data_IF_000640357638
#
_entry.id   IF_000640357638
#
_cell.length_a   1.000
_cell.length_b   1.000
_cell.length_c   1.000
_cell.angle_alpha   90.00
_cell.angle_beta   90.00
_cell.angle_gamma   90.00
#
_symmetry.space_group_name_H-M   'P 1'
#
loop_
_entity.id
_entity.type
_entity.pdbx_description
1 polymer ?
#
# COMPACT_ATOMS: atom_id res chain seq x y z
N UNK A 1 -4.09 5.92 -5.45
CA UNK A 1 -2.90 6.25 -4.50
C UNK A 1 -2.39 5.22 -3.61
N UNK A 2 -1.63 4.88 -3.94
CA UNK A 2 -0.77 4.47 -2.59
C UNK A 2 0.19 5.20 -2.08
N UNK A 3 0.67 4.78 -0.43
CA UNK A 3 1.55 5.13 -0.01
C UNK A 3 3.03 4.74 -0.49
N UNK A 4 3.58 3.64 -1.12
CA UNK A 4 5.08 3.46 -1.44
C UNK A 4 4.56 3.74 -3.29
N UNK A 5 3.45 3.44 -3.79
CA UNK A 5 3.19 3.59 -5.80
C UNK A 5 1.88 4.23 -6.02
N UNK A 6 1.76 4.90 -6.77
CA UNK A 6 0.56 5.69 -7.33
C UNK A 6 0.32 4.70 -8.79
N UNK A 7 -0.43 4.23 -8.69
CA UNK A 7 -1.36 3.90 -10.35
C UNK A 7 -2.29 4.28 -10.77
N UNK A 8 -2.11 4.84 -11.78
CA UNK A 8 -3.61 5.47 -12.89
C UNK A 8 -3.45 4.68 -13.87
N UNK A 9 -4.78 4.48 -13.98
CA UNK A 9 -5.40 3.61 -15.74
C UNK A 9 -6.52 4.75 -16.20
N UNK A 10 -6.43 4.37 -17.42
CA UNK A 10 -7.75 5.23 -18.24
C UNK A 10 -8.12 4.24 -18.61
N UNK A 11 -9.77 4.38 -18.09
CA UNK A 11 -10.75 3.10 -18.46
C UNK A 11 -11.29 3.38 -19.63
N UNK A 12 -10.89 2.33 -20.64
CA UNK A 12 -11.13 2.35 -21.78
C UNK A 12 -10.02 2.38 -22.87
N UNK A 13 -8.83 2.56 -22.11
CA UNK A 13 -7.85 2.79 -22.68
C UNK A 13 -6.38 1.91 -22.18
N UNK A 14 -5.26 1.44 -22.66
CA UNK A 14 -4.27 0.87 -22.60
C UNK A 14 -3.01 1.52 -22.12
N UNK A 15 -3.86 3.01 -21.94
CA UNK A 15 -2.21 3.85 -20.85
C UNK A 15 -2.55 3.59 -19.31
N UNK A 16 -1.20 3.74 -19.34
CA UNK A 16 -0.95 3.30 -17.50
C UNK A 16 0.03 4.30 -17.29
N UNK A 17 -0.42 4.56 -15.98
CA UNK A 17 1.32 5.12 -15.12
C UNK A 17 1.37 4.40 -13.47
N UNK A 18 2.70 3.72 -13.12
CA UNK A 18 2.64 3.08 -12.27
C UNK A 18 3.95 3.65 -11.92
N UNK A 19 4.11 4.57 -10.89
CA UNK A 19 5.55 5.15 -10.23
C UNK A 19 5.57 5.02 -8.61
N UNK A 20 6.44 5.28 -7.86
CA UNK A 20 6.95 5.60 -6.95
C UNK A 20 5.80 6.62 -6.80
N UNK A 21 5.15 6.80 -5.16
CA UNK A 21 4.25 8.10 -4.51
C UNK A 21 5.27 8.84 -4.04
N UNK A 22 6.47 9.48 -4.75
CA UNK A 22 7.81 10.06 -4.28
C UNK A 22 7.74 11.58 -5.32
N UNK A 23 7.58 12.46 -4.44
CA UNK A 23 7.80 14.02 -4.68
C UNK A 23 8.82 14.39 -3.75
N UNK A 24 9.85 15.21 -4.87
CA UNK A 24 11.16 15.75 -4.76
C UNK A 24 11.11 17.49 -4.57
N UNK A 25 11.11 17.95 -3.39
CA UNK A 25 10.97 19.57 -3.79
C UNK A 25 11.91 20.19 -2.71
N UNK A 26 11.97 21.30 -2.84
CA UNK A 26 12.82 22.23 -2.30
C UNK A 26 12.47 22.38 -0.75
N UNK A 27 13.68 22.75 0.36
CA UNK A 27 12.88 22.77 1.33
C UNK A 27 12.38 24.18 2.01
N UNK A 28 12.55 24.83 0.96
CA UNK A 28 12.03 26.10 0.89
C UNK A 28 10.58 26.13 1.14
N UNK A 29 9.74 27.69 1.68
CA UNK A 29 8.83 28.05 1.81
C UNK A 29 7.86 29.04 0.82
N UNK A 30 7.23 28.83 0.06
CA UNK A 30 6.69 27.60 -0.49
C UNK A 30 7.47 26.26 -1.50
N UNK A 31 6.86 25.01 -1.25
CA UNK A 31 8.16 24.14 -2.03
C UNK A 31 7.96 23.96 -3.42
N UNK A 32 9.21 24.29 -4.11
CA UNK A 32 9.19 24.15 -5.42
C UNK A 32 9.50 23.05 -5.85
N UNK A 33 8.72 22.10 -6.60
CA UNK A 33 8.35 20.87 -6.51
C UNK A 33 9.67 20.64 -8.16
N UNK A 34 10.55 19.47 -8.16
CA UNK A 34 11.80 19.43 -8.90
C UNK A 34 11.30 17.69 -9.32
N UNK A 35 10.95 16.79 -9.34
CA UNK A 35 10.71 15.64 -9.94
C UNK A 35 9.44 14.90 -9.11
N UNK A 36 9.02 13.82 -10.01
CA UNK A 36 8.22 12.55 -8.85
C UNK A 36 8.47 12.00 -9.70
N UNK A 37 7.63 10.91 -8.79
CA UNK A 37 7.61 8.93 -9.24
C UNK A 37 9.21 8.79 -9.31
N UNK A 38 9.85 8.12 -10.08
CA UNK A 38 11.02 7.14 -10.27
C UNK A 38 12.32 8.39 -10.09
N UNK A 39 11.85 9.53 -10.77
CA UNK A 39 13.20 10.35 -10.40
C UNK A 39 13.51 11.07 -8.95
N UNK A 40 11.86 11.42 -8.22
CA UNK A 40 11.84 11.70 -7.11
C UNK A 40 12.91 10.65 -6.55
N UNK A 41 11.96 9.14 -6.34
CA UNK A 41 12.45 8.05 -5.17
C UNK A 41 13.79 7.59 -5.48
N UNK A 42 14.37 8.01 -6.98
CA UNK A 42 16.41 7.62 -6.58
C UNK A 42 16.87 8.48 -6.06
N UNK A 43 16.29 10.03 -5.40
CA UNK A 43 16.98 11.05 -4.68
C UNK A 43 16.88 10.58 -3.16
N UNK A 44 15.88 9.32 -2.69
CA UNK A 44 16.05 9.25 -1.47
C UNK A 44 17.07 9.15 -0.71
N UNK A 45 17.68 9.10 0.56
CA UNK A 45 18.58 9.14 1.27
C UNK A 45 20.18 9.89 0.29
N UNK A 46 19.98 10.74 -0.90
CA UNK A 46 21.21 11.10 -1.33
C UNK A 46 21.29 12.23 -1.52
N UNK A 47 19.29 13.21 -1.55
CA UNK A 47 19.29 14.52 -2.01
C UNK A 47 20.12 15.25 -1.16
N UNK A 48 20.64 16.58 -1.13
CA UNK A 48 21.63 17.67 -0.13
C UNK A 48 20.40 17.81 0.96
N UNK A 49 20.73 18.97 1.97
CA UNK A 49 19.80 19.51 2.88
C UNK A 49 18.29 20.02 2.46
N UNK A 50 18.83 21.03 1.45
CA UNK A 50 17.97 21.98 0.80
C UNK A 50 16.96 21.45 -0.21
N UNK A 51 16.69 19.93 -0.39
CA UNK A 51 15.89 19.27 -1.08
C UNK A 51 15.57 18.37 -0.24
N UNK A 52 13.99 18.34 -0.69
CA UNK A 52 13.30 16.85 0.54
C UNK A 52 12.55 15.93 -0.40
N UNK A 53 12.93 14.35 -0.16
CA UNK A 53 11.61 13.49 -1.06
C UNK A 53 11.11 13.06 0.27
N UNK A 54 9.47 13.48 -0.16
CA UNK A 54 8.36 13.52 0.58
C UNK A 54 7.17 11.93 -0.30
N UNK A 55 6.68 11.77 0.27
CA UNK A 55 5.58 10.72 0.00
C UNK A 55 4.35 11.50 0.53
N UNK A 56 3.35 12.06 -0.44
CA UNK A 56 2.42 13.05 0.01
C UNK A 56 1.21 11.82 0.52
N UNK A 57 0.81 10.52 0.71
CA UNK A 57 0.29 10.14 1.70
C UNK A 57 1.18 8.97 2.60
N UNK A 58 0.72 9.53 3.78
CA UNK A 58 1.67 8.98 5.00
C UNK A 58 0.55 8.18 6.59
N UNK A 59 0.96 7.10 6.27
CA UNK A 59 0.10 6.42 7.05
C UNK A 59 -1.30 6.31 7.22
N UNK A 60 -1.56 6.20 5.73
CA UNK A 60 -2.98 6.47 5.25
C UNK A 60 -3.79 7.60 5.38
N UNK A 61 -3.03 8.68 6.19
CA UNK A 61 -3.67 10.09 5.95
C UNK A 61 -3.19 10.29 4.56
N UNK A 62 -3.70 11.64 4.53
CA UNK A 62 -3.15 12.32 3.42
C UNK A 62 -2.43 13.30 4.21
N UNK A 63 -0.84 14.08 4.15
CA UNK A 63 0.08 14.29 4.90
C UNK A 63 0.06 15.80 4.52
N UNK A 64 0.15 15.54 2.90
CA UNK A 64 -0.05 17.22 2.20
C UNK A 64 -0.81 17.08 1.08
N UNK A 65 -1.75 18.01 1.11
CA UNK A 65 -2.70 17.63 -0.18
C UNK A 65 -2.38 18.55 -1.34
N UNK A 66 -1.68 19.85 -1.02
CA UNK A 66 -0.72 19.98 -2.43
C UNK A 66 -0.04 19.32 -3.53
N UNK A 67 0.79 18.42 -2.25
CA UNK A 67 1.41 17.29 -3.43
C UNK A 67 0.80 16.36 -3.96
N UNK A 68 -0.68 16.15 -3.01
CA UNK A 68 -1.39 14.65 -4.12
C UNK A 68 -2.08 15.82 -5.14
N UNK A 69 -2.42 16.78 -5.04
CA UNK A 69 -3.04 17.65 -6.34
C UNK A 69 -1.84 17.69 -7.47
N UNK A 70 -0.52 18.28 -6.98
CA UNK A 70 -0.05 18.28 -8.15
C UNK A 70 0.97 16.65 -8.50
N UNK A 71 0.98 15.56 -7.63
CA UNK A 71 0.84 14.09 -8.13
C UNK A 71 -0.11 13.73 -9.04
N UNK A 72 -1.60 14.13 -8.71
CA UNK A 72 -2.47 13.47 -9.65
C UNK A 72 -2.58 14.51 -11.14
N UNK A 73 -2.08 15.54 -11.06
CA UNK A 73 -1.82 16.21 -12.31
C UNK A 73 -1.28 15.95 -13.19
N UNK A 74 0.47 15.09 -12.32
CA UNK A 74 1.53 15.03 -12.87
C UNK A 74 1.40 13.31 -13.79
N UNK A 75 0.57 12.54 -12.91
CA UNK A 75 0.21 11.09 -13.74
C UNK A 75 -0.88 11.76 -14.67
N UNK A 76 -2.04 12.25 -14.46
CA UNK A 76 -3.05 12.92 -15.54
C UNK A 76 -2.51 13.31 -16.63
N UNK A 77 -1.63 13.92 -16.51
CA UNK A 77 -0.51 14.64 -18.06
C UNK A 77 0.39 13.20 -18.41
N UNK A 78 1.06 11.97 -17.50
CA UNK A 78 1.76 11.25 -18.09
C UNK A 78 -0.10 10.15 -18.88
N UNK A 79 -0.59 10.55 -18.39
CA UNK A 79 -1.61 9.28 -18.71
C UNK A 79 -2.25 9.97 -20.16
N UNK A 80 -2.48 11.52 -20.45
CA UNK A 80 -2.83 11.54 -21.20
C UNK A 80 -2.24 12.52 -22.42
N UNK A 81 -1.10 12.56 -22.08
CA UNK A 81 0.00 13.43 -22.97
C UNK A 81 -0.41 14.96 -22.63
N UNK A 82 0.06 15.60 -23.74
CA UNK A 82 0.42 16.75 -23.52
C UNK A 82 -0.74 17.43 -24.87
N UNK A 83 -1.61 16.22 -24.71
CA UNK A 83 -2.92 16.88 -25.52
C UNK A 83 -4.20 17.10 -24.96
N UNK A 84 -3.88 17.54 -23.84
CA UNK A 84 -5.32 18.01 -22.71
C UNK A 84 -5.72 19.45 -23.37
N UNK A 85 -6.80 19.16 -23.92
CA UNK A 85 -7.64 20.60 -23.79
C UNK A 85 -8.37 20.84 -22.65
N UNK A 86 -8.29 22.13 -22.71
CA UNK A 86 -8.96 22.71 -21.18
C UNK A 86 -10.33 22.38 -21.68
N UNK A 87 -11.07 22.04 -22.36
CA UNK A 87 -12.68 21.65 -22.73
C UNK A 87 -13.42 19.98 -22.15
N UNK A 88 -12.61 19.39 -22.42
CA UNK A 88 -12.77 17.79 -21.67
C UNK A 88 -11.93 17.42 -20.25
N UNK A 89 -12.92 18.08 -19.27
CA UNK A 89 -11.99 17.12 -17.78
C UNK A 89 -12.55 16.07 -17.48
N UNK A 90 -11.80 15.14 -17.35
CA UNK A 90 -11.90 13.33 -17.02
C UNK A 90 -12.49 13.67 -15.68
N UNK A 91 -13.15 12.36 -15.71
CA UNK A 91 -13.93 11.70 -14.24
C UNK A 91 -12.55 11.02 -13.77
N UNK A 92 -12.51 11.04 -12.36
CA UNK A 92 -11.41 10.76 -11.50
C UNK A 92 -12.35 9.15 -10.29
N UNK A 93 -11.96 8.21 -10.31
CA UNK A 93 -11.59 7.64 -9.25
C UNK A 93 -10.69 7.25 -8.07
N UNK A 94 -10.82 7.52 -6.97
CA UNK A 94 -9.97 6.93 -6.32
C UNK A 94 -10.39 6.36 -4.91
N UNK A 95 -9.48 5.12 -5.00
CA UNK A 95 -9.18 4.41 -3.66
C UNK A 95 -9.09 5.69 -2.35
N UNK A 96 -9.90 4.97 -0.94
CA UNK A 96 -9.49 5.83 0.37
C UNK A 96 -9.67 4.54 1.51
N UNK A 97 -8.71 4.79 2.36
CA UNK A 97 -8.51 3.83 3.68
C UNK A 97 -10.19 3.95 4.29
N UNK A 98 -10.22 2.28 4.87
CA UNK A 98 -11.74 2.06 5.39
C UNK A 98 -11.56 3.14 6.86
N UNK A 99 -12.26 3.65 7.36
CA UNK A 99 -12.12 4.62 8.19
C UNK A 99 -12.03 5.80 8.00
N UNK A 100 -11.50 5.99 7.10
CA UNK A 100 -11.23 7.63 6.47
C UNK A 100 -12.06 8.44 6.87
N UNK A 101 -12.01 9.60 7.57
CA UNK A 101 -12.59 10.79 8.29
C UNK A 101 -13.04 11.68 7.17
N UNK A 102 -14.53 12.32 7.40
CA UNK A 102 -15.17 13.04 6.42
C UNK A 102 -13.61 14.20 5.71
N UNK A 103 -13.24 14.68 6.96
CA UNK A 103 -12.08 16.02 6.58
C UNK A 103 -10.77 15.36 5.23
N UNK A 104 -10.33 13.94 5.51
CA UNK A 104 -9.89 13.16 4.79
C UNK A 104 -10.59 13.08 3.50
N UNK A 105 -11.42 12.39 3.25
CA UNK A 105 -12.36 11.93 2.55
C UNK A 105 -12.59 13.84 1.21
N UNK A 106 -12.77 14.86 1.73
CA UNK A 106 -12.88 15.84 1.35
C UNK A 106 -11.86 16.45 1.12
N UNK A 107 -10.72 16.20 1.46
CA UNK A 107 -9.56 16.66 0.76
C UNK A 107 -8.78 15.50 -0.46
N UNK A 108 -9.48 14.77 -0.82
CA UNK A 108 -9.03 13.92 -1.60
C UNK A 108 -9.91 14.82 -2.61
N UNK A 109 -10.72 14.75 -2.10
CA UNK A 109 -11.91 15.22 -3.73
C UNK A 109 -11.68 16.65 -3.80
N UNK A 110 -11.19 17.54 -3.30
CA UNK A 110 -10.83 18.86 -3.26
C UNK A 110 -9.58 18.75 -4.22
N UNK A 111 -8.32 17.78 -3.59
CA UNK A 111 -6.85 17.64 -4.28
C UNK A 111 -7.30 17.28 -5.80
N UNK A 112 -8.58 16.53 -6.19
CA UNK A 112 -9.13 15.97 -7.24
C UNK A 112 -9.47 17.09 -8.26
N UNK A 113 -10.45 18.15 -7.85
CA UNK A 113 -11.20 18.73 -8.61
C UNK A 113 -9.68 19.84 -8.74
N UNK A 114 -8.94 20.40 -8.04
CA UNK A 114 -7.68 21.28 -7.51
C UNK A 114 -6.77 20.74 -9.03
N UNK A 115 -6.44 19.49 -9.07
CA UNK A 115 -5.73 18.59 -10.08
C UNK A 115 -6.67 18.72 -11.61
N UNK A 116 -7.77 19.40 -11.56
CA UNK A 116 -8.42 19.48 -13.01
C UNK A 116 -9.34 18.73 -13.61
N UNK A 117 -9.83 17.39 -12.44
CA UNK A 117 -10.68 16.68 -12.54
C UNK A 117 -12.45 17.32 -12.77
N UNK A 118 -13.08 16.69 -13.64
CA UNK A 118 -14.70 17.39 -13.56
C UNK A 118 -15.62 16.72 -12.22
N UNK A 119 -14.73 15.56 -11.92
CA UNK A 119 -15.86 14.74 -11.21
C UNK A 119 -14.78 14.10 -10.16
N UNK A 120 -15.09 13.87 -8.81
CA UNK A 120 -14.32 13.13 -7.92
C UNK A 120 -15.07 11.95 -7.21
N UNK A 121 -14.64 10.36 -7.93
CA UNK A 121 -15.76 9.84 -6.84
C UNK A 121 -14.61 8.60 -6.03
N UNK A 122 -14.90 8.66 -5.03
CA UNK A 122 -13.99 7.99 -3.73
C UNK A 122 -14.85 6.38 -3.77
N UNK A 123 -14.15 5.28 -3.66
CA UNK A 123 -14.42 4.02 -3.33
C UNK A 123 -13.61 3.31 -2.64
N UNK A 124 -14.28 2.68 -1.41
CA UNK A 124 -13.42 2.10 0.12
C UNK A 124 -12.40 1.23 -0.53
N UNK A 125 -11.38 1.06 -0.14
CA UNK A 125 -9.89 0.21 -0.72
C UNK A 125 -10.47 -1.12 -0.36
N UNK A 126 -11.13 -1.69 0.82
CA UNK A 126 -11.64 -2.81 0.75
C UNK A 126 -12.42 -3.60 -0.41
N UNK A 127 -13.35 -2.66 -0.65
CA UNK A 127 -14.24 -2.31 -1.73
C UNK A 127 -13.63 -3.07 -3.18
N UNK A 128 -12.71 -1.81 -3.40
CA UNK A 128 -11.63 -1.77 -4.88
C UNK A 128 -11.51 -3.62 -5.02
N UNK A 129 -10.29 -3.72 -3.67
CA UNK A 129 -9.74 -5.24 -3.70
C UNK A 129 -10.29 -5.96 -3.81
N UNK A 130 -11.77 -6.31 -3.29
CA UNK A 130 -13.27 -7.47 -3.29
C UNK A 130 -13.13 -7.50 -4.89
N UNK A 131 -13.60 -6.28 -5.43
CA UNK A 131 -14.02 -6.61 -7.22
C UNK A 131 -13.04 -6.50 -7.92
N UNK A 132 -11.64 -6.95 -7.07
CA UNK A 132 -10.02 -6.68 -7.95
C UNK A 132 -10.21 -8.39 -7.84
N UNK A 133 -10.68 -9.11 -6.98
CA UNK A 133 -10.17 -10.15 -6.77
C UNK A 133 -11.26 -11.10 -7.77
N UNK A 134 -10.66 -12.48 -8.21
CA UNK A 134 -10.82 -13.35 -9.28
C UNK A 134 -12.30 -13.82 -8.97
N UNK A 135 -13.44 -14.09 -10.04
CA UNK A 135 -14.54 -13.88 -10.09
C UNK A 135 -15.17 -15.34 -9.71
N UNK A 136 -14.40 -16.47 -9.37
CA UNK A 136 -14.92 -17.58 -8.49
C UNK A 136 -15.51 -17.09 -7.11
N UNK A 137 -15.45 -15.57 -6.98
CA UNK A 137 -16.00 -15.30 -5.28
C UNK A 137 -17.33 -14.82 -5.66
N UNK A 138 -18.29 -15.39 -5.45
CA UNK A 138 -19.85 -14.64 -5.50
C UNK A 138 -19.61 -13.92 -4.93
N UNK A 139 -20.62 -12.32 -5.87
CA UNK A 139 -20.44 -10.89 -5.18
C UNK A 139 -21.77 -11.35 -4.05
N UNK A 140 -22.66 -12.03 -3.86
CA UNK A 140 -23.41 -12.44 -2.74
C UNK A 140 -23.15 -12.98 -1.83
N UNK A 141 -22.35 -13.48 -1.72
CA UNK A 141 -21.64 -14.20 -0.47
C UNK A 141 -20.63 -12.94 -0.08
N UNK A 142 -20.45 -12.33 1.47
CA UNK A 142 -19.61 -12.18 2.26
C UNK A 142 -18.28 -12.61 2.24
N UNK A 143 -16.87 -12.03 1.85
CA UNK A 143 -15.88 -12.29 1.66
C UNK A 143 -14.68 -11.24 2.85
N UNK A 144 -14.08 -11.99 3.45
CA UNK A 144 -12.60 -11.58 4.28
C UNK A 144 -11.70 -10.87 3.32
N UNK A 145 -11.30 -9.66 3.18
CA UNK A 145 -10.09 -9.52 2.39
C UNK A 145 -8.94 -8.29 3.12
N UNK A 146 -7.86 -8.90 3.06
CA UNK A 146 -7.06 -8.30 3.84
C UNK A 146 -5.73 -7.93 2.50
N UNK A 147 -5.85 -6.67 2.83
CA UNK A 147 -4.97 -5.37 2.09
C UNK A 147 -4.06 -5.10 2.98
N UNK A 148 -2.71 -5.67 2.66
CA UNK A 148 -1.21 -5.31 3.19
C UNK A 148 -0.90 -4.11 2.55
N UNK A 149 -0.70 -2.68 2.70
CA UNK A 149 -0.15 -1.66 1.89
C UNK A 149 1.34 -1.14 2.19
N UNK A 150 1.87 -0.43 1.93
CA UNK A 150 3.31 -0.34 2.54
C UNK A 150 2.89 0.55 3.86
N UNK A 151 2.60 1.67 4.12
CA UNK A 151 2.11 2.13 5.84
C UNK A 151 1.75 1.84 6.36
N UNK A 152 0.11 0.95 6.35
CA UNK A 152 -1.14 0.28 7.12
C UNK A 152 -0.99 -1.10 5.49
N UNK A 153 -2.02 -1.51 7.01
CA UNK A 153 -2.15 -2.94 6.94
C UNK A 153 -3.87 -2.48 7.53
N UNK A 154 -5.12 -3.48 6.53
CA UNK A 154 -6.62 -3.53 6.72
C UNK A 154 -7.20 -4.50 6.67
N UNK A 155 -8.04 -5.00 7.31
CA UNK A 155 -9.30 -6.32 6.71
C UNK A 155 -10.35 -6.07 7.15
N UNK A 156 -11.38 -6.14 6.53
CA UNK A 156 -12.44 -5.79 6.33
C UNK A 156 -13.29 -6.95 5.76
N UNK A 157 -14.69 -7.46 6.23
CA UNK A 157 -15.74 -8.03 5.95
C UNK A 157 -16.36 -7.31 4.71
N UNK A 158 -16.60 -7.51 3.36
CA UNK A 158 -17.05 -6.76 2.15
C UNK A 158 -18.34 -7.81 1.50
N UNK A 159 -19.56 -7.38 1.36
CA UNK A 159 -20.24 -8.11 0.54
C UNK A 159 -21.05 -7.01 -0.17
N UNK A 160 -21.56 -7.38 -1.46
CA UNK A 160 -22.36 -6.57 -2.39
C UNK A 160 -22.35 -4.55 -2.65
N UNK A 161 -20.27 -4.68 -2.87
CA UNK A 161 -19.74 -3.61 -2.75
C UNK A 161 -19.72 -2.71 -1.33
N UNK A 162 -20.54 -2.87 -0.68
CA UNK A 162 -20.27 -2.57 1.21
C UNK A 162 -19.14 -3.11 2.14
N UNK A 163 -18.19 -2.65 2.42
CA UNK A 163 -17.82 -2.91 3.86
C UNK A 163 -18.49 -3.27 5.29
N UNK A 164 -18.97 -4.46 5.89
CA UNK A 164 -19.66 -4.33 6.46
C UNK A 164 -19.28 -4.43 8.28
N UNK A 165 -17.81 -5.08 8.40
CA UNK A 165 -17.04 -4.33 9.35
C UNK A 165 -15.50 -4.61 9.01
N UNK A 166 -14.86 -3.50 9.63
CA UNK A 166 -13.47 -3.28 9.61
C UNK A 166 -12.21 -2.96 10.12
N UNK A 167 -11.03 -3.67 10.60
CA UNK A 167 -9.85 -3.31 11.27
C UNK A 167 -8.83 -2.83 10.37
N UNK A 168 -8.02 -1.27 10.63
CA UNK A 168 -7.18 -1.21 10.65
C UNK A 168 -5.72 -1.08 11.49
N UNK A 169 -4.65 -1.60 11.37
CA UNK A 169 -3.67 -1.19 11.67
C UNK A 169 -2.63 -0.02 11.19
N UNK A 170 -2.68 1.46 11.99
CA UNK A 170 -1.37 2.33 11.34
C UNK A 170 -0.66 2.35 12.48
N UNK A 171 0.47 2.87 12.16
CA UNK A 171 1.21 3.05 13.69
C UNK A 171 1.68 4.64 13.35
N UNK A 172 2.27 4.97 14.29
CA UNK A 172 3.04 6.40 13.90
C UNK A 172 4.64 6.38 14.43
N UNK A 173 4.93 5.21 14.85
CA UNK A 173 6.30 4.75 14.80
C UNK A 173 6.37 3.50 13.38
N UNK A 174 6.82 3.50 12.43
CA UNK A 174 6.77 2.40 11.42
C UNK A 174 6.69 1.03 11.92
N UNK A 175 7.94 0.75 13.18
CA UNK A 175 7.93 -0.88 13.74
C UNK A 175 7.04 -1.19 14.14
N UNK A 176 6.11 0.22 14.76
CA UNK A 176 4.72 -0.68 15.48
C UNK A 176 3.69 -0.82 14.66
N UNK A 177 4.14 -0.66 13.14
CA UNK A 177 2.65 -0.62 12.09
C UNK A 177 2.73 -3.04 11.67
N UNK A 178 1.98 -3.06 10.57
CA UNK A 178 1.62 -4.03 10.38
C UNK A 178 1.97 -4.30 8.99
N UNK A 179 2.76 -3.62 7.81
CA UNK A 179 2.79 -3.29 6.99
C UNK A 179 3.98 -3.14 6.64
N UNK A 180 4.43 -2.76 5.26
CA UNK A 180 5.79 -2.66 4.17
C UNK A 180 6.46 -2.45 4.93
N UNK A 181 6.69 -1.02 5.17
CA UNK A 181 6.92 -0.18 6.01
C UNK A 181 7.49 -0.58 7.31
N UNK A 182 6.85 -0.94 7.84
CA UNK A 182 6.90 -2.13 8.89
C UNK A 182 8.15 -2.85 8.73
N UNK A 183 7.85 -3.43 7.91
CA UNK A 183 8.56 -4.66 7.91
C UNK A 183 10.14 -3.80 7.14
N UNK A 184 10.64 -3.27 6.34
CA UNK A 184 11.64 -2.53 6.29
C UNK A 184 12.26 -2.06 7.45
N UNK A 185 11.63 -1.28 8.56
CA UNK A 185 12.05 -0.38 9.25
C UNK A 185 12.50 -1.73 10.51
N UNK A 186 12.02 -2.77 10.84
CA UNK A 186 12.00 -4.30 11.47
C UNK A 186 13.20 -4.88 11.08
N UNK A 187 12.92 -5.03 9.52
CA UNK A 187 15.12 -5.58 8.70
C UNK A 187 15.90 -4.73 9.43
N UNK A 188 15.60 -3.45 8.42
CA UNK A 188 17.09 -2.56 9.44
C UNK A 188 17.50 -2.31 10.76
N UNK A 189 16.66 -2.37 11.69
CA UNK A 189 17.05 -2.61 13.25
C UNK A 189 17.56 -4.42 13.41
N UNK A 190 16.84 -5.30 12.57
CA UNK A 190 17.89 -6.36 12.86
C UNK A 190 19.23 -6.57 12.07
N UNK A 191 19.08 -5.97 11.07
CA UNK A 191 20.83 -6.36 10.37
C UNK A 191 21.75 -5.05 11.46
N UNK A 192 20.99 -4.36 11.82
CA UNK A 192 22.15 -2.91 12.93
C UNK A 192 22.25 -3.99 14.06
N UNK A 193 21.53 -4.80 14.73
CA UNK A 193 21.91 -5.29 16.17
C UNK A 193 22.49 -6.61 15.91
N UNK A 194 22.09 -7.19 14.62
CA UNK A 194 22.74 -8.80 14.56
C UNK A 194 24.33 -8.58 13.88
N UNK A 195 24.32 -7.72 12.85
CA UNK A 195 25.55 -7.49 12.18
C UNK A 195 26.76 -6.13 12.30
N UNK A 196 25.80 -5.37 13.44
CA UNK A 196 26.61 -3.98 13.69
C UNK A 196 26.24 -3.50 11.79
N UNK A 197 26.02 -3.52 11.18
CA UNK A 197 25.74 -2.74 9.62
C UNK A 197 25.01 -1.46 9.59
N UNK A 198 25.33 -0.54 9.13
CA UNK A 198 24.17 0.18 8.92
C UNK A 198 23.96 0.23 7.16
N UNK A 199 22.61 0.10 6.55
CA UNK A 199 22.18 -0.28 5.92
C UNK A 199 20.94 0.82 4.98
N UNK A 200 21.18 1.29 4.02
CA UNK A 200 20.26 2.08 2.88
C UNK A 200 19.06 1.67 3.02
N UNK A 201 17.81 2.40 2.98
CA UNK A 201 16.73 1.72 2.77
C UNK A 201 16.46 1.12 1.59
N UNK A 202 16.74 1.54 0.45
CA UNK A 202 16.87 1.00 -0.59
C UNK A 202 17.07 -0.64 -0.98
N UNK A 203 18.49 -0.98 -0.22
CA UNK A 203 19.14 -2.31 -0.40
C UNK A 203 18.04 -2.96 0.43
N UNK A 204 17.45 -2.51 1.84
CA UNK A 204 16.28 -3.40 2.67
C UNK A 204 15.44 -4.09 1.69
N UNK A 205 14.55 -2.74 1.09
CA UNK A 205 13.58 -3.07 -0.22
C UNK A 205 13.82 -4.18 -0.84
N UNK A 206 14.73 -4.15 -1.52
CA UNK A 206 15.30 -5.43 -2.37
C UNK A 206 15.65 -6.78 -1.83
N UNK A 207 16.34 -6.34 -0.56
CA UNK A 207 16.34 -7.65 0.50
C UNK A 207 14.72 -8.31 0.81
N UNK A 208 13.68 -6.97 1.15
CA UNK A 208 12.34 -7.64 1.49
C UNK A 208 11.65 -7.81 0.19
N UNK A 209 11.88 -7.53 -1.18
CA UNK A 209 11.28 -8.19 -2.39
C UNK A 209 11.79 -9.20 -2.37
N UNK A 210 12.53 -10.07 -2.31
CA UNK A 210 13.71 -11.12 -2.78
C UNK A 210 14.45 -10.96 -3.76
N UNK A 211 14.38 -9.83 -4.63
CA UNK A 211 15.36 -9.52 -5.48
C UNK A 211 16.96 -9.56 -4.69
N UNK A 212 17.46 -9.76 -4.08
CA UNK A 212 18.87 -9.75 -3.71
C UNK A 212 18.84 -10.49 -2.39
N UNK A 213 19.82 -11.52 -2.09
CA UNK A 213 20.18 -11.79 -0.83
C UNK A 213 21.25 -11.71 0.06
N UNK A 214 22.09 -10.45 -0.43
CA UNK A 214 23.18 -10.16 -0.22
C UNK A 214 23.15 -8.54 -0.15
N UNK A 215 23.25 -8.40 1.82
CA UNK A 215 23.33 -7.06 1.51
C UNK A 215 24.86 -6.34 2.07
N UNK A 216 24.79 -4.95 1.48
CA UNK A 216 26.16 -4.34 1.66
C UNK A 216 26.14 -3.41 2.75
N UNK A 217 26.47 -3.41 3.95
CA UNK A 217 26.15 -2.31 5.03
C UNK A 217 27.58 -1.71 5.42
N UNK A 218 27.52 -0.78 6.14
CA UNK A 218 29.40 0.00 6.54
C UNK A 218 28.85 -0.51 8.44
N UNK A 219 30.32 -1.04 8.58
CA UNK A 219 30.37 -1.05 9.98
C UNK A 219 30.74 -0.03 10.73
N UNK A 220 30.05 0.45 11.46
CA UNK A 220 30.96 1.66 12.19
C UNK A 220 31.79 1.01 12.85
N UNK A 221 31.88 -0.10 13.36
CA UNK A 221 33.27 -0.32 14.65
C UNK A 221 34.19 -0.76 13.83
N UNK A 222 33.66 -1.13 12.33
CA UNK A 222 35.24 -1.48 11.81
C UNK A 222 35.82 -0.80 10.56
N UNK A 223 35.31 0.29 10.49
CA UNK A 223 35.20 1.40 9.91
C UNK A 223 35.18 1.15 8.19
N UNK A 224 34.64 0.03 7.80
CA UNK A 224 34.29 -0.36 6.32
C UNK A 224 33.21 -0.93 5.67
N UNK A 225 32.99 -1.26 4.55
CA UNK A 225 31.59 -1.91 4.41
C UNK A 225 32.25 -3.54 4.29
N UNK A 226 30.77 -4.36 4.65
CA UNK A 226 30.63 -5.66 4.62
C UNK A 226 29.65 -5.57 3.94
N UNK A 227 30.14 -7.42 3.18
CA UNK A 227 28.52 -8.21 2.96
C UNK A 227 28.33 -9.19 3.23
N UNK A 228 26.71 -9.18 4.12
CA UNK A 228 26.63 -10.42 4.66
C UNK A 228 25.11 -11.09 3.76
N UNK A 229 25.18 -12.34 3.94
CA UNK A 229 23.86 -13.00 2.65
C UNK A 229 22.95 -13.19 4.12
N UNK A 230 22.00 -12.80 3.58
CA UNK A 230 20.55 -13.25 4.33
C UNK A 230 19.56 -14.06 3.82
N UNK A 231 19.28 -15.04 4.36
CA UNK A 231 18.02 -16.36 3.66
C UNK A 231 16.90 -15.55 3.93
N UNK A 232 15.59 -16.23 3.49
CA UNK A 232 14.41 -16.34 3.49
C UNK A 232 13.65 -16.20 5.38
N UNK A 233 14.19 -17.68 5.49
CA UNK A 233 14.17 -17.72 7.12
C UNK A 233 14.40 -16.49 7.91
N UNK A 234 15.20 -16.16 8.02
CA UNK A 234 15.96 -14.96 8.96
C UNK A 234 15.40 -14.03 8.69
N UNK A 235 14.87 -13.54 7.20
CA UNK A 235 14.02 -12.80 7.32
C UNK A 235 12.77 -13.00 7.82
N UNK A 236 11.61 -13.59 7.65
CA UNK A 236 10.95 -14.18 8.00
C UNK A 236 10.70 -14.25 9.68
N UNK A 237 12.30 -14.91 10.43
CA UNK A 237 11.97 -14.48 12.07
C UNK A 237 12.56 -13.25 12.46
N UNK A 238 13.15 -12.03 11.49
CA UNK A 238 13.64 -11.02 12.02
C UNK A 238 12.51 -10.20 11.76
N UNK A 239 11.46 -10.38 10.79
CA UNK A 239 9.80 -9.16 10.82
C UNK A 239 8.87 -9.86 11.77
N UNK A 240 8.95 -11.28 12.61
CA UNK A 240 8.25 -11.91 12.99
C UNK A 240 7.23 -11.07 13.73
N UNK A 241 7.37 -9.80 14.86
CA UNK A 241 6.56 -9.42 15.16
C UNK A 241 5.55 -8.17 14.51
N UNK A 242 5.94 -8.06 13.25
CA UNK A 242 5.15 -7.51 12.25
C UNK A 242 4.20 -8.34 11.87
N UNK A 243 4.66 -9.21 11.71
CA UNK A 243 3.88 -10.54 11.15
C UNK A 243 2.58 -11.06 12.08
N UNK A 244 3.06 -11.24 13.56
CA UNK A 244 2.33 -11.12 14.71
C UNK A 244 0.80 -10.20 14.66
N UNK A 245 1.40 -9.01 14.34
CA UNK A 245 0.25 -8.07 14.57
C UNK A 245 -1.12 -8.51 13.36
N UNK A 246 -0.27 -8.31 12.16
CA UNK A 246 -0.90 -8.98 10.84
C UNK A 246 -1.90 -9.70 11.21
N UNK A 247 -1.46 -11.56 12.03
CA UNK A 247 -2.44 -12.28 12.26
C UNK A 247 -3.45 -12.08 13.21
N UNK A 248 -2.91 -10.87 13.99
CA UNK A 248 -4.07 -10.39 14.92
C UNK A 248 -5.36 -9.82 14.57
N UNK A 249 -4.89 -8.72 13.38
CA UNK A 249 -6.07 -8.14 12.19
C UNK A 249 -6.40 -9.00 12.02
N UNK A 250 -6.07 -10.06 11.26
CA UNK A 250 -6.96 -11.38 10.55
C UNK A 250 -8.11 -11.91 11.79
N UNK A 251 -7.50 -12.31 12.55
CA UNK A 251 -8.53 -13.02 13.91
C UNK A 251 -9.72 -11.97 14.51
N UNK A 252 -9.37 -10.79 14.70
CA UNK A 252 -9.95 -9.52 15.04
C UNK A 252 -10.95 -9.11 14.08
N UNK A 253 -10.36 -9.34 12.46
CA UNK A 253 -11.49 -8.72 11.96
C UNK A 253 -12.57 -9.53 11.78
N UNK A 254 -12.06 -11.07 11.74
CA UNK A 254 -12.99 -12.61 11.65
C UNK A 254 -14.07 -12.59 12.77
N UNK A 255 -13.62 -12.32 14.20
CA UNK A 255 -14.09 -12.06 14.99
C UNK A 255 -15.07 -11.25 15.34
N UNK A 256 -15.22 -9.58 14.38
CA UNK A 256 -15.76 -8.35 14.32
C UNK A 256 -16.99 -9.12 13.59
N UNK A 257 -16.18 -9.62 12.39
CA UNK A 257 -17.64 -9.72 11.29
C UNK A 257 -18.63 -11.15 12.12
N UNK A 258 -18.31 -11.62 12.57
CA UNK A 258 -18.83 -12.95 13.57
C UNK A 258 -19.77 -12.31 14.10
N UNK A 259 -19.91 -11.04 15.09
CA UNK A 259 -20.18 -10.43 16.18
C UNK A 259 -21.21 -9.88 15.16
N UNK A 260 -21.18 -9.34 14.02
CA UNK A 260 -21.58 -8.04 13.48
C UNK A 260 -22.80 -8.31 12.52
N UNK A 261 -22.14 -9.49 11.39
CA UNK A 261 -22.85 -9.89 10.38
C UNK A 261 -23.57 -11.25 10.24
N UNK A 262 -22.84 -12.10 11.92
CA UNK A 262 -23.30 -13.59 11.48
C UNK A 262 -22.25 -14.50 11.85
N UNK A 263 -22.64 -15.54 12.79
CA UNK A 263 -21.43 -16.97 12.74
C UNK A 263 -20.82 -17.18 11.43
N UNK A 264 -21.59 -16.98 10.04
CA UNK A 264 -21.85 -17.43 9.09
C UNK A 264 -20.49 -17.21 8.39
N UNK A 265 -20.08 -16.02 8.86
CA UNK A 265 -18.41 -15.43 8.18
C UNK A 265 -17.08 -16.54 8.69
N UNK A 266 -17.89 -16.93 9.90
CA UNK A 266 -16.56 -18.26 10.57
C UNK A 266 -16.14 -19.16 9.08
N UNK A 267 -17.73 -19.79 8.90
CA UNK A 267 -18.09 -20.70 8.27
C UNK A 267 -17.49 -20.55 6.92
N UNK A 268 -17.60 -19.04 6.24
CA UNK A 268 -17.53 -18.42 4.69
C UNK A 268 -15.73 -18.35 5.13
N UNK A 269 -15.29 -18.01 6.18
CA UNK A 269 -13.52 -18.34 5.85
C UNK A 269 -12.97 -19.51 5.87
N UNK A 270 -13.62 -20.23 6.65
CA UNK A 270 -13.50 -22.02 6.73
C UNK A 270 -13.78 -22.52 4.96
N UNK A 271 -14.59 -21.71 4.03
CA UNK A 271 -14.53 -22.91 3.18
C UNK A 271 -13.97 -22.04 1.85
N UNK A 272 -13.78 -20.35 2.40
CA UNK A 272 -12.70 -19.81 1.33
C UNK A 272 -11.68 -19.13 1.57
N UNK A 273 -11.03 -18.88 2.62
CA UNK A 273 -10.55 -18.77 3.08
C UNK A 273 -10.25 -17.36 3.36
N UNK A 274 -9.21 -16.78 3.53
CA UNK A 274 -9.22 -14.90 4.06
C UNK A 274 -8.38 -14.41 2.36
N UNK A 275 -9.02 -13.33 1.53
CA UNK A 275 -8.46 -13.03 0.44
C UNK A 275 -7.47 -12.08 0.90
N UNK A 276 -6.06 -12.23 0.79
CA UNK A 276 -4.27 -11.68 1.14
C UNK A 276 -4.29 -10.94 -0.15
N UNK A 277 -4.62 -9.47 -0.22
CA UNK A 277 -3.87 -8.96 -1.03
C UNK A 277 -3.23 -7.61 -0.74
N UNK A 278 -2.85 -6.75 -1.43
CA UNK A 278 -1.47 -4.94 -1.25
C UNK A 278 -0.09 -5.66 -1.95
N UNK A 279 0.76 -4.11 -2.22
CA UNK A 279 2.06 -4.77 -2.57
C UNK A 279 2.67 -5.61 -1.36
N UNK A 280 2.41 -5.14 0.15
CA UNK A 280 2.63 -6.14 1.51
C UNK A 280 2.89 -7.70 1.40
N UNK A 281 1.35 -8.05 0.72
CA UNK A 281 1.41 -9.75 0.63
C UNK A 281 2.37 -10.43 0.05
N UNK A 282 3.21 -9.44 -1.05
CA UNK A 282 3.76 -10.19 -1.64
C UNK A 282 5.48 -10.58 -1.01
N UNK A 283 5.51 -10.45 0.22
CA UNK A 283 5.98 -10.85 1.46
C UNK A 283 6.50 -12.09 1.11
N UNK A 284 7.58 -12.96 0.74
CA UNK A 284 7.73 -14.33 0.75
C UNK A 284 7.45 -14.74 2.14
N UNK A 285 6.90 -15.98 2.24
CA UNK A 285 6.01 -16.60 3.31
C UNK A 285 5.43 -15.89 4.02
N UNK A 286 4.45 -15.01 3.82
CA UNK A 286 4.09 -13.95 4.48
C UNK A 286 2.26 -15.04 4.83
N UNK A 287 2.09 -15.36 3.43
CA UNK A 287 0.75 -16.04 2.94
C UNK A 287 0.56 -17.49 4.36
N UNK A 288 2.01 -18.24 4.21
CA UNK A 288 1.68 -19.42 4.86
C UNK A 288 1.91 -18.82 6.49
N UNK A 289 2.65 -17.99 7.04
CA UNK A 289 2.75 -17.33 8.55
C UNK A 289 1.32 -16.94 9.25
N UNK A 290 0.63 -16.54 8.06
CA UNK A 290 -0.76 -16.25 8.54
C UNK A 290 -1.87 -16.99 8.78
N UNK A 291 -1.43 -18.01 7.58
CA UNK A 291 -2.54 -19.43 7.88
C UNK A 291 -2.23 -20.18 9.19
N UNK A 292 -0.93 -20.72 9.25
CA UNK A 292 -0.29 -20.97 10.66
C UNK A 292 -0.70 -20.60 11.74
N UNK A 293 -0.63 -19.48 12.43
CA UNK A 293 -0.84 -18.53 12.91
C UNK A 293 -1.72 -18.26 13.23
N UNK A 294 -3.19 -17.46 12.35
CA UNK A 294 -4.42 -17.36 12.92
C UNK A 294 -5.23 -18.58 12.50
N UNK A 295 -4.87 -19.63 11.84
CA UNK A 295 -5.54 -21.49 11.98
C UNK A 295 -6.58 -21.22 10.90
N UNK A 296 -6.07 -20.55 10.05
CA UNK A 296 -7.43 -19.80 8.59
C UNK A 296 -6.89 -20.32 7.54
N UNK A 297 -7.63 -20.49 6.42
CA UNK A 297 -6.99 -20.68 5.23
C UNK A 297 -6.77 -19.31 4.35
N UNK A 298 -5.98 -19.29 3.56
CA UNK A 298 -5.26 -17.70 2.95
C UNK A 298 -5.05 -17.95 1.47
N UNK A 299 -5.77 -17.00 0.87
CA UNK A 299 -5.74 -17.03 -0.72
C UNK A 299 -5.25 -16.09 -0.81
N UNK A 300 -3.31 -15.87 -1.66
CA UNK A 300 -3.03 -14.77 -2.25
C UNK A 300 -3.54 -14.67 -3.57
N UNK A 301 -4.27 -13.11 -3.55
CA UNK A 301 -4.69 -12.72 -4.81
C UNK A 301 -3.22 -13.14 -5.66
N UNK A 302 -3.16 -13.00 -7.31
CA UNK A 302 -2.61 -13.68 -8.27
C UNK A 302 -1.77 -11.72 -8.39
N UNK A 303 -2.25 -11.23 -8.50
CA UNK A 303 -1.41 -9.87 -8.98
C UNK A 303 -1.86 -8.97 -7.45
N UNK A 304 -1.16 -9.35 -6.26
CA UNK A 304 -1.90 -8.65 -5.12
C UNK A 304 -1.43 -7.13 -4.56
N UNK A 305 -0.31 -6.80 -5.54
CA UNK A 305 -0.26 -5.36 -6.08
C UNK A 305 -1.07 -4.19 -6.81
N UNK A 306 -1.57 -4.94 -7.54
CA UNK A 306 -2.56 -4.61 -8.53
C UNK A 306 -4.07 -4.91 -8.27
N UNK A 307 -4.37 -5.41 -7.68
CA UNK A 307 -5.72 -5.96 -6.80
C UNK A 307 -6.89 -4.92 -6.87
N UNK A 308 -6.52 -3.87 -6.22
CA UNK A 308 -7.34 -2.60 -5.99
C UNK A 308 -7.91 -1.89 -7.52
N UNK A 309 -6.21 -1.27 -8.34
CA UNK A 309 -6.61 -0.60 -9.43
C UNK A 309 -7.52 -1.56 -10.19
N UNK A 310 -7.53 -2.91 -10.53
CA UNK A 310 -7.91 -3.61 -11.85
C UNK A 310 -9.89 -3.68 -10.68
N UNK A 311 -9.66 -3.80 -9.23
CA UNK A 311 -11.15 -3.75 -8.49
C UNK A 311 -11.94 -2.22 -9.13
N UNK A 312 -10.97 -1.02 -9.21
CA UNK A 312 -11.51 -0.10 -9.78
C UNK A 312 -11.97 -0.21 -11.37
N UNK A 313 -11.31 -0.33 -12.32
CA UNK A 313 -11.56 -0.98 -13.36
C UNK A 313 -12.43 -1.46 -13.76
N UNK A 314 -13.10 -2.59 -12.69
CA UNK A 314 -14.10 -3.16 -13.16
C UNK A 314 -15.47 -3.01 -12.31
N UNK A 315 -15.10 -2.06 -11.30
CA UNK A 315 -16.27 -1.04 -10.81
C UNK A 315 -16.59 -0.24 -11.88
N UNK A 316 -16.05 0.68 -12.66
CA UNK A 316 -16.00 1.55 -13.49
C UNK A 316 -16.70 0.64 -15.02
N UNK A 317 -16.29 -0.28 -15.21
CA UNK A 317 -17.03 -0.72 -16.43
C UNK A 317 -18.26 -1.55 -16.59
N UNK A 318 -18.70 -1.29 -15.20
CA UNK A 318 -20.49 -1.90 -14.35
C UNK A 318 -21.46 -0.68 -14.81
N UNK A 319 -20.77 0.68 -14.91
CA UNK A 319 -21.61 2.03 -15.06
C UNK A 319 -21.40 1.94 -16.33
#
# INVERSE_FOLDING_TARGET
MGAARTRIVCVGDTRRWNEPSAVMATAAEPPRILAFGTDADAAVERAPDNIRVRRPQMVGRIAEPDLVEKQLAFGLQKCLGHVFLPVVRPCLTLTVPCGAMDYERKALVDAGHAAQFKTVKLVDELVAHAAGLDERVSSDEPMVVVAVGAAYAQAGVVKNGAVLTQRMIHAKNPRDGAAGDAVTAELRHWIDTSFGLSVGVDQVERLKCGEVQEIVGFSSSEGHFKTVEVTDEQILQAVRPVLMRLAELVEGVIADGAQSVGESVRELVRRHGVFLTGGGAKLKGLADFVRETAHVPVVLAATPEETAIRGLERLEARQ
#
